data_IF_867368014303
#
_entry.id   IF_867368014303
#
_cell.length_a   1.000
_cell.length_b   1.000
_cell.length_c   1.000
_cell.angle_alpha   90.00
_cell.angle_beta   90.00
_cell.angle_gamma   90.00
#
_symmetry.space_group_name_H-M   'P 1'
#
loop_
_entity.id
_entity.type
_entity.pdbx_description
1 polymer ?
#
# COMPACT_ATOMS: atom_id res chain seq x y z
N UNK A 1 -10.68 70.59 5.08
CA UNK A 1 -9.79 69.59 4.52
C UNK A 1 -10.17 68.35 5.54
N UNK A 2 -11.21 67.75 4.74
CA UNK A 2 -12.51 66.63 5.56
C UNK A 2 -11.52 65.45 6.75
N UNK A 3 -12.01 65.40 7.98
CA UNK A 3 -11.82 64.42 8.82
C UNK A 3 -12.56 63.08 7.98
N UNK A 4 -11.99 62.25 6.95
CA UNK A 4 -12.71 61.48 6.99
C UNK A 4 -13.11 60.37 7.89
N UNK A 5 -14.77 60.12 8.20
CA UNK A 5 -15.25 59.34 9.32
C UNK A 5 -14.68 57.79 9.24
N UNK A 6 -13.40 57.48 10.12
CA UNK A 6 -13.36 55.84 10.30
C UNK A 6 -14.34 54.62 10.55
N UNK A 7 -15.01 54.32 9.51
CA UNK A 7 -15.85 53.48 8.88
C UNK A 7 -15.42 52.32 9.36
N UNK A 8 -16.04 51.69 10.38
CA UNK A 8 -15.10 50.28 10.96
C UNK A 8 -15.43 49.48 12.15
N UNK A 9 -16.44 50.42 13.03
CA UNK A 9 -17.25 49.77 13.78
C UNK A 9 -18.90 49.62 13.87
N UNK A 10 -18.86 48.43 13.01
CA UNK A 10 -20.55 47.95 13.08
C UNK A 10 -20.62 46.68 12.79
N UNK A 11 -21.82 45.72 12.88
CA UNK A 11 -21.97 44.41 13.38
C UNK A 11 -20.95 42.96 12.18
N UNK A 12 -20.55 43.72 11.60
CA UNK A 12 -19.84 42.66 10.27
C UNK A 12 -18.86 42.32 10.27
N UNK A 13 -17.93 43.10 11.61
CA UNK A 13 -16.70 42.34 11.78
C UNK A 13 -16.61 41.25 12.42
N UNK A 14 -18.06 41.18 13.76
CA UNK A 14 -17.47 39.82 13.84
C UNK A 14 -17.78 38.56 13.23
N UNK A 15 -19.03 38.50 12.19
CA UNK A 15 -19.38 37.22 11.53
C UNK A 15 -17.95 36.75 10.80
N UNK A 16 -17.41 38.12 9.48
CA UNK A 16 -16.57 37.17 9.31
C UNK A 16 -15.32 36.64 9.64
N UNK A 17 -15.17 37.15 11.35
CA UNK A 17 -14.23 36.78 11.84
C UNK A 17 -14.82 34.85 12.54
N UNK A 18 -15.38 35.07 13.00
CA UNK A 18 -16.55 33.68 13.02
C UNK A 18 -16.43 32.66 11.53
N UNK A 19 -16.66 33.18 10.79
CA UNK A 19 -16.64 32.17 9.09
C UNK A 19 -15.04 31.64 9.28
N UNK A 20 -14.13 32.32 9.41
CA UNK A 20 -12.80 32.45 9.12
C UNK A 20 -12.25 31.36 9.99
N UNK A 21 -12.56 31.34 11.59
CA UNK A 21 -11.99 30.66 12.41
C UNK A 21 -12.51 29.08 11.64
N UNK A 22 -14.34 29.08 11.81
CA UNK A 22 -14.77 27.84 11.13
C UNK A 22 -14.11 27.09 9.94
N UNK A 23 -13.93 27.95 9.10
CA UNK A 23 -13.36 27.41 7.43
C UNK A 23 -11.69 27.44 8.02
N UNK A 24 -10.68 27.71 8.96
CA UNK A 24 -9.77 27.50 9.44
C UNK A 24 -10.13 26.01 10.22
N UNK A 25 -11.00 25.81 10.82
CA UNK A 25 -11.28 24.73 12.00
C UNK A 25 -11.50 23.24 11.21
N UNK A 26 -12.64 23.74 10.33
CA UNK A 26 -12.69 22.73 9.29
C UNK A 26 -11.42 22.58 8.15
N UNK A 27 -10.97 23.24 7.73
CA UNK A 27 -9.55 22.63 7.26
C UNK A 27 -8.37 21.67 7.56
N UNK A 28 -8.13 22.27 9.34
CA UNK A 28 -7.45 22.07 9.75
C UNK A 28 -7.87 20.52 10.38
N UNK A 29 -9.32 19.87 10.83
CA UNK A 29 -9.66 19.15 10.96
C UNK A 29 -9.72 17.77 9.70
N UNK A 30 -9.96 18.44 8.74
CA UNK A 30 -9.82 17.74 7.18
C UNK A 30 -8.50 17.21 6.96
N UNK A 31 -7.33 17.63 7.40
CA UNK A 31 -6.08 17.44 6.82
C UNK A 31 -5.67 16.55 8.11
N UNK A 32 -6.41 16.69 9.61
CA UNK A 32 -5.95 15.52 10.74
C UNK A 32 -6.53 14.20 10.13
N UNK A 33 -7.84 14.37 9.66
CA UNK A 33 -8.72 13.02 9.16
C UNK A 33 -7.68 12.71 8.21
N UNK A 34 -7.13 13.40 7.29
CA UNK A 34 -6.46 12.40 6.16
C UNK A 34 -5.11 11.82 6.67
N UNK A 35 -4.39 12.83 7.49
CA UNK A 35 -3.60 12.26 8.51
C UNK A 35 -3.28 11.06 9.09
N UNK A 36 -4.59 10.68 9.66
CA UNK A 36 -4.72 9.33 10.18
C UNK A 36 -5.11 8.41 9.37
N UNK A 37 -6.04 8.88 8.24
CA UNK A 37 -6.15 7.57 7.08
C UNK A 37 -5.39 7.18 6.61
N UNK A 38 -3.59 7.84 6.22
CA UNK A 38 -2.37 7.67 5.64
C UNK A 38 -1.71 7.01 6.76
N UNK A 39 -1.76 7.42 7.97
CA UNK A 39 -1.28 6.38 9.07
C UNK A 39 -1.77 4.78 9.09
N UNK A 40 -2.69 5.11 9.53
CA UNK A 40 -3.63 3.74 9.04
C UNK A 40 -3.56 2.84 8.08
N UNK A 41 -3.49 3.44 7.05
CA UNK A 41 -2.99 3.02 5.65
C UNK A 41 -1.56 2.03 5.64
N UNK A 42 -0.52 3.08 5.95
CA UNK A 42 0.81 2.00 5.98
C UNK A 42 1.38 1.17 7.21
N UNK A 43 0.38 1.51 8.37
CA UNK A 43 0.39 0.64 9.31
C UNK A 43 -0.41 -0.54 9.51
N UNK A 44 -0.99 -0.93 8.58
CA UNK A 44 -2.33 -1.53 8.40
C UNK A 44 -2.17 -2.58 7.45
N UNK A 45 -1.34 -1.86 6.30
CA UNK A 45 -0.92 -2.10 4.92
C UNK A 45 0.60 -2.33 5.12
N UNK A 46 1.09 -3.63 5.50
CA UNK A 46 2.51 -3.27 5.62
C UNK A 46 2.57 -3.19 3.90
N UNK A 47 3.49 -2.66 3.50
CA UNK A 47 4.19 -2.85 2.17
C UNK A 47 4.97 -4.15 2.35
N UNK A 48 4.73 -5.18 1.47
CA UNK A 48 5.27 -6.97 1.40
C UNK A 48 6.39 -6.52 1.50
N UNK A 49 7.78 -6.43 2.22
CA UNK A 49 8.75 -6.35 2.13
C UNK A 49 9.40 -6.60 0.68
N UNK A 50 9.97 -6.51 -0.20
CA UNK A 50 9.85 -6.67 -2.00
C UNK A 50 10.67 -7.72 -1.30
N UNK A 51 10.70 -9.23 -1.52
CA UNK A 51 11.14 -10.30 -1.76
C UNK A 51 12.70 -10.27 -2.12
N UNK A 52 13.00 -10.17 -0.60
CA UNK A 52 14.80 -10.78 -1.16
C UNK A 52 14.73 -12.13 -2.06
N UNK A 53 15.32 -11.98 -3.25
CA UNK A 53 15.29 -12.80 -4.12
C UNK A 53 17.01 -13.60 -4.41
N UNK A 54 17.22 -14.60 -3.88
CA UNK A 54 18.71 -14.53 -4.29
C UNK A 54 18.89 -14.47 -5.96
N UNK A 55 19.83 -13.91 -6.26
CA UNK A 55 20.28 -13.46 -7.56
C UNK A 55 20.11 -15.06 -8.82
N UNK A 56 20.23 -16.14 -8.12
CA UNK A 56 19.99 -16.92 -9.13
C UNK A 56 19.18 -18.02 -7.94
N UNK A 57 18.00 -18.64 -8.70
CA UNK A 57 17.76 -19.46 -8.46
C UNK A 57 17.48 -20.65 -9.07
N UNK A 58 18.62 -21.70 -8.39
CA UNK A 58 18.79 -23.34 -9.02
C UNK A 58 17.83 -24.19 -8.47
N UNK A 59 16.99 -24.38 -10.05
CA UNK A 59 16.07 -25.18 -10.03
C UNK A 59 16.67 -26.77 -10.05
N UNK A 60 16.23 -27.92 -9.70
CA UNK A 60 16.39 -29.06 -9.62
C UNK A 60 16.11 -29.38 -11.14
N UNK A 61 17.53 -30.34 -11.22
CA UNK A 61 17.98 -31.22 -12.47
C UNK A 61 17.06 -31.00 -13.85
N UNK A 62 17.17 -30.02 -14.53
CA UNK A 62 16.25 -29.82 -15.80
C UNK A 62 15.53 -29.28 -15.91
N UNK A 63 14.62 -28.88 -14.44
CA UNK A 63 13.53 -28.02 -14.74
C UNK A 63 13.91 -26.22 -15.25
N UNK A 64 12.80 -25.56 -16.46
CA UNK A 64 12.85 -24.47 -16.78
C UNK A 64 11.62 -23.92 -15.98
N UNK A 65 11.72 -22.80 -15.02
CA UNK A 65 10.63 -22.06 -14.74
C UNK A 65 9.92 -21.11 -15.76
N UNK A 66 8.61 -21.41 -15.77
CA UNK A 66 8.13 -20.39 -16.47
C UNK A 66 7.20 -19.11 -16.10
N UNK A 67 6.70 -19.52 -14.34
CA UNK A 67 6.43 -18.30 -13.87
C UNK A 67 6.74 -18.50 -12.20
N UNK A 68 6.69 -17.19 -12.07
CA UNK A 68 7.21 -17.12 -10.08
C UNK A 68 6.04 -16.65 -9.59
N UNK A 69 5.65 -16.65 -8.77
CA UNK A 69 5.03 -15.78 -7.48
C UNK A 69 5.19 -15.96 -6.15
N UNK A 70 5.29 -14.80 -5.45
CA UNK A 70 6.03 -14.77 -3.99
C UNK A 70 4.90 -14.22 -3.06
N UNK A 71 4.55 -15.30 -2.08
CA UNK A 71 3.84 -15.21 -1.23
C UNK A 71 4.36 -14.69 0.59
N UNK A 72 4.20 -14.61 1.82
CA UNK A 72 4.79 -13.25 2.36
C UNK A 72 5.87 -14.29 3.29
N UNK A 73 5.57 -16.00 3.45
CA UNK A 73 6.39 -17.34 4.03
C UNK A 73 6.98 -18.02 2.80
N UNK A 74 5.79 -17.65 1.24
CA UNK A 74 6.71 -19.01 0.61
C UNK A 74 7.02 -18.02 -1.14
N UNK A 75 7.88 -18.92 -1.78
CA UNK A 75 7.50 -18.55 -3.14
C UNK A 75 7.04 -19.83 -3.90
N UNK A 76 6.17 -19.68 -5.49
CA UNK A 76 6.38 -20.78 -5.87
C UNK A 76 6.80 -20.74 -7.39
N UNK A 77 7.25 -21.59 -7.87
CA UNK A 77 7.88 -21.94 -9.13
C UNK A 77 7.23 -22.55 -9.88
N UNK A 78 6.63 -22.52 -10.89
CA UNK A 78 6.12 -23.13 -12.05
C UNK A 78 6.93 -23.58 -13.06
N UNK A 79 6.84 -25.01 -13.30
CA UNK A 79 7.94 -25.31 -14.08
C UNK A 79 7.27 -25.84 -15.39
N UNK A 80 8.28 -25.86 -16.79
CA UNK A 80 7.37 -26.05 -18.04
C UNK A 80 7.03 -27.69 -17.84
N UNK A 81 7.40 -28.67 -16.78
CA UNK A 81 6.84 -30.05 -16.80
C UNK A 81 5.59 -30.07 -16.29
N UNK A 82 4.77 -29.04 -16.24
CA UNK A 82 3.08 -29.00 -15.63
C UNK A 82 3.64 -28.92 -14.01
N UNK A 83 4.47 -28.75 -13.04
CA UNK A 83 4.54 -28.48 -11.88
C UNK A 83 4.79 -27.35 -11.02
N UNK A 84 3.56 -27.09 -9.91
CA UNK A 84 3.96 -25.75 -8.84
C UNK A 84 4.80 -26.40 -8.02
N UNK A 85 6.38 -25.84 -7.89
CA UNK A 85 6.89 -26.09 -6.75
C UNK A 85 7.17 -24.90 -5.93
N UNK A 86 6.43 -25.41 -4.59
CA UNK A 86 6.16 -24.40 -3.48
C UNK A 86 7.70 -24.52 -2.44
N UNK A 87 8.26 -23.60 -2.28
CA UNK A 87 9.46 -23.23 -1.39
C UNK A 87 9.35 -22.22 0.02
N UNK A 88 9.64 -22.74 0.80
CA UNK A 88 9.70 -21.93 1.72
C UNK A 88 10.74 -20.98 1.69
N UNK A 89 10.08 -19.42 2.06
CA UNK A 89 11.21 -18.52 1.72
C UNK A 89 12.26 -18.38 2.94
N UNK A 90 12.45 -18.86 4.12
CA UNK A 90 13.19 -18.71 5.01
C UNK A 90 14.70 -19.58 4.68
N UNK A 91 13.93 -21.20 4.50
CA UNK A 91 14.61 -21.87 4.63
C UNK A 91 15.44 -22.33 2.39
N UNK A 92 14.49 -21.73 2.05
CA UNK A 92 14.52 -22.32 0.47
C UNK A 92 14.37 -23.53 0.07
N UNK A 93 13.86 -24.43 1.09
CA UNK A 93 13.45 -25.67 1.01
C UNK A 93 12.37 -26.19 0.44
N UNK A 94 12.33 -27.34 -0.52
CA UNK A 94 10.85 -27.22 -0.88
C UNK A 94 9.51 -27.84 -0.17
N UNK A 95 9.16 -26.97 -0.18
CA UNK A 95 7.63 -27.72 0.78
C UNK A 95 6.74 -28.57 0.20
N UNK A 96 6.72 -28.55 -1.03
CA UNK A 96 5.33 -28.97 -1.50
C UNK A 96 5.70 -29.31 -2.98
N UNK A 97 5.00 -30.00 -3.81
CA UNK A 97 4.91 -30.40 -5.31
C UNK A 97 3.69 -30.41 -5.58
N UNK A 98 3.33 -29.50 -6.31
CA UNK A 98 1.57 -29.75 -6.92
C UNK A 98 1.65 -30.03 -8.31
N UNK A 99 1.12 -31.30 -9.00
CA UNK A 99 0.92 -31.58 -10.30
C UNK A 99 -0.05 -30.76 -10.92
N UNK A 100 0.17 -29.97 -11.89
CA UNK A 100 -0.61 -29.45 -12.75
C UNK A 100 -1.58 -30.48 -13.42
N UNK A 101 -3.22 -30.66 -13.39
CA UNK A 101 -3.68 -31.80 -14.28
C UNK A 101 -4.10 -31.33 -15.70
N UNK A 102 -3.97 -32.38 -16.89
CA UNK A 102 -4.67 -31.44 -18.20
C UNK A 102 -6.36 -31.38 -17.80
N UNK A 103 -6.73 -30.33 -18.42
CA UNK A 103 -8.35 -30.19 -18.41
C UNK A 103 -8.85 -31.37 -19.19
N UNK A 104 -9.95 -32.05 -18.71
CA UNK A 104 -11.39 -33.15 -19.14
C UNK A 104 -11.44 -32.68 -20.25
N UNK A 105 -10.94 -33.13 -21.42
CA UNK A 105 -11.65 -32.76 -23.18
C UNK A 105 -12.53 -32.73 -23.15
#
# INVERSE_FOLDING_TARGET
MGREPKEGDGPGGSGLALLRGLVIALTATMILGLLVLIGLFVTRFPVPAAPDLPAEIALPAGETAIAITFGPTWYAVVTESQAILIYDRASGALRQRVRIAAPPG
#
